data_IF_487333996508
#
_entry.id   IF_487333996508
#
_cell.length_a   1.000
_cell.length_b   1.000
_cell.length_c   1.000
_cell.angle_alpha   90.00
_cell.angle_beta   90.00
_cell.angle_gamma   90.00
#
_symmetry.space_group_name_H-M   'P 1'
#
loop_
_entity.id
_entity.type
_entity.pdbx_description
1 polymer ?
#
# COMPACT_ATOMS: atom_id res chain seq x y z
N UNK A 1 -26.13 2.96 9.10
CA UNK A 1 -24.85 3.14 7.50
C UNK A 1 -24.03 4.93 8.26
N UNK A 2 -24.55 5.53 8.77
CA UNK A 2 -23.39 7.03 8.99
C UNK A 2 -22.62 6.97 9.44
N UNK A 3 -22.59 5.93 10.74
CA UNK A 3 -21.74 5.35 11.59
C UNK A 3 -20.63 4.82 11.04
N UNK A 4 -20.95 4.00 10.36
CA UNK A 4 -19.95 2.53 9.64
C UNK A 4 -19.18 3.40 8.67
N UNK A 5 -19.98 4.47 8.00
CA UNK A 5 -19.15 5.51 6.84
C UNK A 5 -18.24 6.68 7.90
N UNK A 6 -18.74 7.15 9.09
CA UNK A 6 -18.18 8.20 10.11
C UNK A 6 -16.79 7.05 10.29
N UNK A 7 -16.81 6.25 10.95
CA UNK A 7 -15.93 5.45 11.26
C UNK A 7 -14.72 4.78 9.83
N UNK A 8 -14.91 4.72 8.67
CA UNK A 8 -14.06 4.62 7.91
C UNK A 8 -13.53 5.86 7.19
N UNK A 9 -14.08 6.69 7.36
CA UNK A 9 -13.47 7.81 6.99
C UNK A 9 -12.84 8.39 8.15
N UNK A 10 -13.19 8.16 9.50
CA UNK A 10 -11.96 8.37 10.77
C UNK A 10 -10.51 7.40 10.50
N UNK A 11 -11.09 5.98 9.90
CA UNK A 11 -9.62 5.78 9.61
C UNK A 11 -8.98 5.60 8.31
N UNK A 12 -9.98 6.65 7.23
CA UNK A 12 -9.27 7.12 6.23
C UNK A 12 -8.47 8.13 6.40
N UNK A 13 -8.82 8.87 7.41
CA UNK A 13 -8.35 9.82 8.50
C UNK A 13 -6.85 10.08 9.01
N UNK A 14 -6.48 8.92 9.27
CA UNK A 14 -5.60 8.53 10.36
C UNK A 14 -4.23 8.53 9.26
N UNK A 15 -2.90 9.12 9.23
CA UNK A 15 -2.00 9.53 8.27
C UNK A 15 -1.32 8.12 7.37
N UNK A 16 -1.86 8.25 6.42
CA UNK A 16 -1.94 6.74 5.65
C UNK A 16 -1.12 6.79 4.53
N UNK A 17 -0.12 7.78 4.82
CA UNK A 17 1.28 7.40 4.09
C UNK A 17 2.23 6.50 4.09
N UNK A 18 1.95 5.46 4.37
CA UNK A 18 2.92 4.32 4.19
C UNK A 18 3.39 3.51 2.96
N UNK A 19 2.28 3.69 1.84
CA UNK A 19 2.42 3.10 1.04
C UNK A 19 3.52 3.84 0.03
N UNK A 20 3.78 4.65 0.25
CA UNK A 20 4.51 6.38 -0.64
C UNK A 20 6.46 6.33 0.30
N UNK A 21 6.29 6.17 1.26
CA UNK A 21 7.84 6.10 1.83
C UNK A 21 8.91 4.57 1.07
N UNK A 22 8.05 3.65 1.25
CA UNK A 22 9.02 2.23 0.59
C UNK A 22 9.29 2.26 -1.26
N UNK A 23 8.29 2.99 -1.78
CA UNK A 23 8.45 2.89 -3.46
C UNK A 23 9.20 4.27 -4.00
N UNK A 24 8.80 5.47 -3.36
CA UNK A 24 9.63 6.45 -3.46
C UNK A 24 11.22 7.08 -3.20
N UNK A 25 11.38 6.65 -2.30
CA UNK A 25 12.51 6.31 -1.49
C UNK A 25 13.77 5.26 -2.33
N UNK A 26 13.22 4.43 -2.96
CA UNK A 26 13.74 3.37 -3.60
C UNK A 26 13.95 4.35 -5.10
N UNK A 27 13.21 4.86 -5.67
CA UNK A 27 13.06 5.73 -6.86
C UNK A 27 13.81 6.84 -6.69
N UNK A 28 14.05 7.88 -5.50
CA UNK A 28 14.60 9.23 -5.42
C UNK A 28 16.19 8.47 -5.40
N UNK A 29 16.48 7.82 -5.37
CA UNK A 29 18.18 6.66 -4.76
C UNK A 29 18.39 6.39 -6.04
N UNK A 30 17.70 5.72 -6.94
CA UNK A 30 17.61 5.01 -7.82
C UNK A 30 18.58 5.72 -9.27
N UNK A 31 18.13 6.81 -9.60
CA UNK A 31 18.52 7.78 -10.35
C UNK A 31 19.81 8.06 -10.86
N UNK A 32 20.31 8.42 -9.99
CA UNK A 32 22.22 8.80 -9.87
C UNK A 32 22.64 7.39 -9.81
N UNK A 33 22.55 6.13 -9.31
CA UNK A 33 23.54 5.09 -9.27
C UNK A 33 23.59 4.01 -10.59
N UNK A 34 22.88 4.25 -11.35
CA UNK A 34 23.27 4.13 -12.90
C UNK A 34 24.58 4.01 -13.53
N UNK A 35 24.83 5.42 -13.36
CA UNK A 35 25.54 6.25 -14.37
C UNK A 35 27.83 5.97 -13.39
N UNK A 36 27.73 5.52 -12.17
CA UNK A 36 29.06 6.11 -11.74
C UNK A 36 29.48 4.90 -10.56
N UNK A 37 30.04 3.71 -10.62
CA UNK A 37 30.67 3.14 -9.51
C UNK A 37 31.62 3.35 -9.07
N UNK A 38 32.94 3.84 -9.81
CA UNK A 38 34.16 4.52 -9.35
C UNK A 38 34.36 5.64 -8.74
N UNK A 39 33.51 7.05 -8.43
CA UNK A 39 33.30 7.89 -7.88
C UNK A 39 32.78 7.88 -6.92
N UNK A 40 31.58 6.70 -6.72
CA UNK A 40 30.87 6.79 -5.78
C UNK A 40 31.63 6.32 -4.37
N UNK A 41 32.77 5.32 -5.05
CA UNK A 41 33.53 5.02 -3.57
C UNK A 41 34.61 5.58 -3.03
N UNK A 42 34.86 6.59 -3.60
CA UNK A 42 36.21 7.90 -3.07
C UNK A 42 35.72 8.83 -2.30
N UNK A 43 34.29 8.98 -2.03
CA UNK A 43 33.86 9.86 -0.87
C UNK A 43 32.80 9.40 -0.20
N UNK A 44 32.64 9.71 1.26
CA UNK A 44 31.54 9.01 2.13
C UNK A 44 30.92 9.69 2.14
N UNK A 45 29.89 10.64 1.28
CA UNK A 45 29.18 11.68 1.25
C UNK A 45 27.80 11.08 1.52
N UNK A 46 26.83 11.63 2.08
CA UNK A 46 25.64 10.85 1.86
C UNK A 46 25.24 10.17 0.80
N UNK A 47 25.24 10.73 -0.29
CA UNK A 47 24.78 10.84 -1.77
C UNK A 47 25.04 8.91 -1.92
N UNK A 48 26.42 8.74 -1.47
CA UNK A 48 27.16 7.56 -2.02
C UNK A 48 26.51 6.78 -0.90
N UNK A 49 26.11 6.87 0.24
CA UNK A 49 25.07 6.10 1.19
C UNK A 49 23.79 5.54 0.75
N UNK A 50 23.30 6.38 0.16
CA UNK A 50 21.73 6.71 -0.66
C UNK A 50 21.83 5.86 -1.33
N UNK A 51 23.18 5.72 -2.65
CA UNK A 51 22.84 5.05 -3.97
C UNK A 51 23.28 3.77 -3.46
N UNK A 52 24.32 3.49 -2.57
CA UNK A 52 24.67 1.89 -1.75
C UNK A 52 23.31 1.27 -1.22
N UNK A 53 22.69 2.13 -0.45
CA UNK A 53 21.45 1.19 0.22
C UNK A 53 20.28 0.91 -0.43
N UNK A 54 20.41 1.83 -2.13
CA UNK A 54 19.62 1.07 -2.98
C UNK A 54 20.12 0.27 -3.84
N UNK A 55 21.36 0.26 -3.80
CA UNK A 55 21.92 -1.23 -4.75
C UNK A 55 22.09 -2.33 -3.43
N UNK A 56 21.59 -2.60 -2.82
CA UNK A 56 21.76 -3.23 -1.18
C UNK A 56 20.33 -3.57 -1.45
N UNK A 57 18.84 -3.19 -1.77
CA UNK A 57 17.93 -3.22 -1.57
C UNK A 57 17.44 -3.98 -2.88
N UNK A 58 18.05 -3.15 -4.07
CA UNK A 58 17.92 -3.98 -5.40
C UNK A 58 18.29 -5.57 -5.37
N UNK A 59 19.42 -5.68 -4.70
CA UNK A 59 20.32 -7.21 -4.53
C UNK A 59 19.77 -8.44 -4.13
N UNK A 60 18.73 -7.46 -3.39
CA UNK A 60 17.12 -8.92 -2.98
C UNK A 60 16.10 -8.81 -3.92
N UNK A 61 16.22 -8.11 -4.52
CA UNK A 61 15.06 -8.17 -5.88
C UNK A 61 14.60 -9.32 -6.15
N UNK A 62 15.36 -10.63 -6.14
CA UNK A 62 15.47 -11.99 -7.10
C UNK A 62 15.01 -12.88 -5.74
N UNK A 63 14.04 -13.60 -5.77
CA UNK A 63 13.92 -14.17 -4.60
C UNK A 63 13.72 -13.43 -3.39
N UNK A 64 13.05 -12.32 -3.21
CA UNK A 64 12.24 -11.98 -2.54
C UNK A 64 10.50 -12.42 -2.20
N UNK A 65 9.89 -12.37 -1.01
CA UNK A 65 8.54 -12.29 -1.03
C UNK A 65 7.82 -11.59 -1.44
N UNK A 66 6.98 -11.64 -2.25
CA UNK A 66 5.75 -10.51 -2.42
C UNK A 66 5.41 -10.25 -1.12
N UNK A 67 5.04 -8.76 -0.52
CA UNK A 67 4.64 -8.59 0.43
C UNK A 67 3.21 -8.79 0.27
N UNK A 68 2.12 -9.31 0.88
CA UNK A 68 0.31 -9.71 0.75
C UNK A 68 0.02 -8.54 1.55
N UNK A 69 -0.46 -7.48 0.91
CA UNK A 69 -0.91 -6.50 1.14
C UNK A 69 -2.61 -6.87 1.74
N UNK A 70 -2.97 -7.67 0.81
CA UNK A 70 -4.39 -8.65 1.74
C UNK A 70 -4.46 -9.19 2.90
N UNK A 71 -5.13 -9.00 3.83
CA UNK A 71 -5.76 -9.41 4.82
C UNK A 71 -6.44 -11.06 4.30
N UNK A 72 -6.11 -12.49 4.94
CA UNK A 72 -7.45 -13.19 4.50
C UNK A 72 -8.78 -13.22 5.58
N UNK A 73 -9.77 -12.76 5.34
CA UNK A 73 -11.12 -11.96 6.01
C UNK A 73 -10.68 -13.33 7.42
N UNK A 74 -10.73 -14.85 6.88
CA UNK A 74 -10.77 -15.99 7.90
C UNK A 74 -9.79 -15.65 9.18
N UNK A 75 -8.41 -15.30 9.06
CA UNK A 75 -7.19 -14.71 9.93
C UNK A 75 -8.26 -13.80 10.78
N UNK A 76 -8.96 -13.04 10.74
CA UNK A 76 -10.10 -12.02 11.76
C UNK A 76 -10.97 -12.99 12.52
N UNK A 77 -11.82 -13.52 11.77
CA UNK A 77 -12.90 -14.45 12.04
C UNK A 77 -12.56 -15.73 13.27
N UNK A 78 -11.40 -15.81 12.90
CA UNK A 78 -10.43 -17.07 13.94
C UNK A 78 -9.61 -16.44 14.92
N UNK A 79 -9.46 -15.29 15.33
CA UNK A 79 -8.89 -14.06 16.15
C UNK A 79 -9.89 -14.14 17.24
N UNK A 80 -11.34 -14.41 17.23
CA UNK A 80 -12.03 -14.49 18.66
C UNK A 80 -12.23 -15.18 19.09
N UNK A 81 -11.37 -17.04 18.64
CA UNK A 81 -11.22 -18.05 19.41
C UNK A 81 -9.72 -17.96 20.22
N UNK A 82 -8.94 -16.71 19.80
CA UNK A 82 -7.97 -17.20 20.15
C UNK A 82 -7.35 -16.05 21.67
N UNK A 83 -6.83 -16.60 22.34
CA UNK A 83 -5.72 -15.57 23.61
C UNK A 83 -4.21 -14.93 22.77
N UNK A 84 -4.45 -13.79 23.00
CA UNK A 84 -3.35 -12.93 22.20
C UNK A 84 -1.84 -13.51 24.03
N UNK A 85 -1.01 -13.47 23.39
CA UNK A 85 0.41 -13.48 24.05
C UNK A 85 -0.06 -12.47 25.04
N UNK A 86 0.60 -12.59 25.99
CA UNK A 86 0.23 -11.67 27.67
C UNK A 86 0.82 -10.26 27.18
N UNK A 87 2.27 -10.80 26.59
CA UNK A 87 3.20 -9.42 26.02
C UNK A 87 2.41 -8.58 25.19
N UNK A 88 1.67 -9.32 24.54
CA UNK A 88 0.83 -8.03 23.07
C UNK A 88 -0.39 -7.43 23.89
N UNK A 89 -0.98 -8.12 24.56
CA UNK A 89 -2.05 -7.35 25.62
C UNK A 89 -1.22 -6.34 26.07
N UNK A 90 -0.66 -6.54 26.67
CA UNK A 90 0.35 -5.27 27.61
C UNK A 90 0.54 -4.12 26.18
N UNK A 91 0.88 -4.92 25.46
CA UNK A 91 1.42 -3.53 24.59
C UNK A 91 0.33 -2.69 24.04
N UNK A 92 -0.85 -3.78 23.51
CA UNK A 92 -2.11 -3.05 22.85
C UNK A 92 -2.63 -2.17 24.24
N UNK A 93 -2.51 -2.81 25.40
CA UNK A 93 -3.38 -1.83 26.37
C UNK A 93 -2.66 -0.37 26.78
N UNK A 94 -1.19 -0.58 27.29
CA UNK A 94 -0.46 0.57 26.80
C UNK A 94 -0.86 1.77 25.23
N UNK A 95 -1.13 1.22 24.43
CA UNK A 95 -1.71 2.09 23.31
C UNK A 95 -2.86 2.77 23.09
N UNK A 96 -3.39 1.81 24.28
CA UNK A 96 -5.31 2.03 24.02
C UNK A 96 -5.81 0.75 23.04
N UNK A 97 -5.94 -0.01 24.09
CA UNK A 97 -6.65 -1.87 22.94
C UNK A 97 -7.59 -1.49 21.84
N UNK A 98 -8.80 -0.87 22.11
CA UNK A 98 -9.92 -0.58 20.90
C UNK A 98 -9.42 0.71 19.67
N UNK A 99 -8.11 1.58 19.73
CA UNK A 99 -7.28 1.55 19.02
C UNK A 99 -6.17 0.96 18.02
N UNK A 100 -6.34 0.18 18.85
CA UNK A 100 -5.49 -1.24 17.72
C UNK A 100 -5.91 -1.21 16.12
N UNK A 101 -4.96 -1.70 15.55
CA UNK A 101 -5.50 -2.39 13.97
C UNK A 101 -6.75 -3.27 13.85
N UNK A 102 -5.78 -4.82 14.07
CA UNK A 102 -7.23 -5.66 14.74
C UNK A 102 -8.50 -5.27 15.19
N UNK A 103 -8.65 -4.42 16.77
CA UNK A 103 -9.89 -4.31 17.36
C UNK A 103 -10.27 -3.40 15.89
N UNK A 104 -10.00 -2.34 15.19
CA UNK A 104 -10.28 -1.72 14.16
C UNK A 104 -10.98 -2.45 13.34
N UNK A 105 -10.24 -3.06 12.64
CA UNK A 105 -10.45 -4.31 11.51
C UNK A 105 -12.05 -5.06 11.95
N UNK A 106 -11.87 -5.80 12.85
CA UNK A 106 -13.00 -6.92 13.64
C UNK A 106 -14.30 -6.14 13.98
N UNK A 107 -14.33 -4.52 14.37
CA UNK A 107 -15.48 -3.81 14.26
C UNK A 107 -15.88 -3.48 12.85
N UNK A 108 -14.88 -2.93 12.22
CA UNK A 108 -15.33 -2.62 10.98
C UNK A 108 -15.59 -4.17 10.12
N UNK A 109 -15.08 -5.27 10.23
CA UNK A 109 -15.86 -6.48 9.58
C UNK A 109 -17.29 -6.56 10.20
N UNK A 110 -17.54 -6.44 11.09
CA UNK A 110 -18.70 -7.21 12.23
C UNK A 110 -19.93 -5.92 11.63
N UNK A 111 -19.61 -4.85 11.95
CA UNK A 111 -20.42 -3.55 11.21
C UNK A 111 -20.77 -3.51 9.89
N UNK A 112 -19.98 -4.24 9.01
CA UNK A 112 -20.37 -4.48 7.58
C UNK A 112 -20.78 -6.17 7.27
N UNK A 113 -20.68 -6.96 8.38
CA UNK A 113 -21.40 -7.87 7.93
C UNK A 113 -22.86 -7.72 8.68
N UNK A 114 -23.56 -7.05 9.97
CA UNK A 114 -24.56 -6.60 10.11
C UNK A 114 -25.50 -5.75 8.73
N UNK A 115 -24.54 -5.06 8.01
CA UNK A 115 -25.25 -4.06 7.33
C UNK A 115 -26.03 -4.64 6.37
N UNK A 116 -24.98 -6.19 6.03
CA UNK A 116 -25.34 -6.86 4.74
C UNK A 116 -26.32 -8.01 5.42
N UNK A 117 -26.39 -8.09 6.56
CA UNK A 117 -27.72 -9.05 6.97
C UNK A 117 -28.90 -8.33 6.93
N UNK A 118 -28.71 -7.19 7.58
CA UNK A 118 -29.82 -5.86 7.42
C UNK A 118 -30.09 -6.21 6.31
N UNK A 119 -29.77 -5.60 5.14
CA UNK A 119 -29.81 -5.74 3.30
C UNK A 119 -30.47 -6.97 2.87
N UNK A 120 -30.20 -8.01 3.74
CA UNK A 120 -31.08 -9.55 3.28
C UNK A 120 -32.15 -9.26 3.96
N UNK A 121 -31.81 -8.91 5.12
CA UNK A 121 -33.49 -9.44 5.80
C UNK A 121 -34.68 -8.56 5.10
N UNK A 122 -34.02 -6.92 4.73
CA UNK A 122 -35.10 -5.82 4.15
C UNK A 122 -35.38 -6.55 2.82
N UNK A 123 -34.80 -7.64 2.11
CA UNK A 123 -35.01 -8.38 0.93
C UNK A 123 -35.67 -9.30 0.81
N UNK A 124 -36.21 -10.09 2.31
CA UNK A 124 -36.73 -11.44 2.47
C UNK A 124 -35.85 -12.32 2.30
N UNK A 125 -34.30 -12.33 2.06
CA UNK A 125 -33.32 -12.99 1.73
C UNK A 125 -32.74 -14.13 2.71
N UNK A 126 -33.74 -14.20 4.15
CA UNK A 126 -33.27 -14.81 5.19
C UNK A 126 -33.33 -16.09 5.54
N UNK A 127 -34.48 -16.72 4.53
CA UNK A 127 -35.13 -18.03 5.10
C UNK A 127 -34.90 -18.53 3.51
N UNK A 128 -34.14 -19.80 2.82
CA UNK A 128 -34.28 -20.60 2.48
C UNK A 128 -33.56 -21.90 2.55
N UNK A 129 -33.95 -22.58 3.83
CA UNK A 129 -33.38 -23.95 3.37
C UNK A 129 -34.84 -24.23 1.97
N UNK A 130 -33.90 -25.17 1.24
CA UNK A 130 -35.04 -26.05 0.35
C UNK A 130 -35.90 -26.33 0.50
N UNK A 131 -36.96 -26.08 0.54
CA UNK A 131 -38.04 -26.72 0.78
C UNK A 131 -38.43 -28.25 0.82
N UNK A 132 -37.39 -28.94 -0.06
CA UNK A 132 -37.56 -30.43 -0.37
C UNK A 132 -36.93 -31.02 0.09
N UNK A 133 -35.45 -30.77 0.61
CA UNK A 133 -34.14 -31.10 1.34
C UNK A 133 -33.91 -30.43 2.39
N UNK A 134 -34.72 -29.21 2.99
CA UNK A 134 -34.52 -28.57 4.42
C UNK A 134 -33.14 -28.50 4.31
N UNK A 135 -31.95 -28.19 3.55
CA UNK A 135 -30.69 -28.07 3.20
C UNK A 135 -30.68 -26.38 2.88
N UNK A 136 -29.32 -25.86 3.36
CA UNK A 136 -29.25 -24.19 2.69
C UNK A 136 -29.02 -24.59 1.35
N UNK A 137 -29.69 -23.52 0.26
CA UNK A 137 -29.52 -23.18 -0.89
C UNK A 137 -28.21 -22.67 -1.04
N UNK A 138 -26.86 -22.96 -1.31
CA UNK A 138 -25.86 -22.86 -1.78
C UNK A 138 -25.48 -21.95 -2.94
N UNK A 139 -26.36 -22.30 -3.83
CA UNK A 139 -26.66 -21.69 -4.88
C UNK A 139 -27.69 -19.73 -4.69
N UNK A 140 -28.04 -20.07 -3.53
CA UNK A 140 -28.69 -18.78 -3.60
C UNK A 140 -27.84 -17.69 -4.10
N UNK A 141 -29.04 -16.70 -4.76
CA UNK A 141 -28.64 -15.19 -5.08
C UNK A 141 -29.35 -14.24 -4.48
N UNK A 142 -28.48 -13.68 -3.33
CA UNK A 142 -29.63 -12.69 -2.43
C UNK A 142 -30.49 -11.62 -3.27
N UNK A 143 -30.42 -11.49 -4.23
CA UNK A 143 -31.15 -10.66 -5.23
C UNK A 143 -30.22 -8.98 -4.89
N UNK A 144 -29.37 -9.15 -4.16
CA UNK A 144 -28.29 -7.74 -4.26
C UNK A 144 -27.53 -7.73 -5.82
N UNK A 145 -27.03 -6.20 -5.94
CA UNK A 145 -26.71 -6.09 -7.12
C UNK A 145 -25.10 -6.18 -7.29
N UNK A 146 -24.34 -7.10 -6.11
CA UNK A 146 -23.02 -7.37 -6.11
C UNK A 146 -22.82 -8.68 -5.64
N UNK A 147 -21.45 -9.46 -6.04
CA UNK A 147 -21.31 -10.33 -4.93
C UNK A 147 -20.43 -10.55 -3.76
N UNK A 148 -19.54 -9.35 -3.60
CA UNK A 148 -18.50 -9.10 -2.98
C UNK A 148 -18.21 -7.65 -2.50
N UNK A 149 -17.70 -7.18 -1.27
CA UNK A 149 -17.33 -5.68 -1.61
C UNK A 149 -16.98 -4.83 -2.15
N UNK A 150 -15.82 -5.19 -3.44
CA UNK A 150 -15.30 -4.83 -4.55
C UNK A 150 -16.47 -4.06 -4.93
N UNK A 151 -17.53 -5.02 -6.02
CA UNK A 151 -18.51 -4.57 -6.42
C UNK A 151 -19.17 -3.88 -6.29
N UNK A 152 -19.35 -3.53 -4.64
CA UNK A 152 -20.38 -2.81 -4.10
C UNK A 152 -19.58 -1.45 -3.73
N UNK A 153 -18.73 -1.37 -4.44
CA UNK A 153 -18.06 0.36 -4.28
C UNK A 153 -19.01 1.31 -5.32
N UNK A 154 -19.03 0.54 -6.70
CA UNK A 154 -19.20 1.48 -7.48
C UNK A 154 -20.81 2.36 -7.29
N UNK A 155 -21.69 1.26 -6.48
CA UNK A 155 -22.62 1.32 -6.08
C UNK A 155 -23.27 2.51 -4.87
N UNK A 156 -21.83 2.40 -3.99
CA UNK A 156 -22.05 2.98 -2.81
C UNK A 156 -21.71 4.50 -3.30
N UNK A 157 -21.34 4.85 -4.57
CA UNK A 157 -20.14 6.11 -5.11
C UNK A 157 -21.84 6.33 -5.85
N UNK A 158 -22.48 5.59 -6.62
CA UNK A 158 -23.94 6.03 -7.19
C UNK A 158 -24.80 6.77 -6.21
N UNK A 159 -24.80 6.39 -4.83
CA UNK A 159 -25.50 6.23 -3.84
C UNK A 159 -25.57 7.64 -3.04
N UNK A 160 -24.14 8.02 -3.18
CA UNK A 160 -23.57 9.41 -2.51
C UNK A 160 -23.66 10.61 -3.78
N UNK A 161 -23.78 10.19 -4.70
CA UNK A 161 -23.81 11.55 -5.72
C UNK A 161 -25.16 11.56 -5.97
N UNK A 162 -26.30 10.48 -5.74
CA UNK A 162 -27.92 10.96 -5.85
C UNK A 162 -28.32 11.81 -4.67
N UNK A 163 -27.28 11.45 -3.48
CA UNK A 163 -27.82 12.26 -2.18
C UNK A 163 -27.18 13.90 -2.33
N UNK A 164 -26.98 14.58 -3.21
CA UNK A 164 -26.50 15.67 -3.85
C UNK A 164 -25.94 16.74 -2.45
N UNK A 165 -25.32 15.82 -1.72
CA UNK A 165 -24.96 16.95 -0.94
C UNK A 165 -23.21 16.91 -0.89
N UNK A 166 -22.43 18.12 -0.93
CA UNK A 166 -21.00 19.00 -1.65
C UNK A 166 -20.15 17.80 -1.25
N UNK A 167 -19.73 17.36 0.41
CA UNK A 167 -18.61 16.61 1.09
C UNK A 167 -19.29 15.00 0.67
N UNK A 168 -20.07 15.00 -0.30
CA UNK A 168 -20.48 13.15 -0.93
C UNK A 168 -20.05 13.05 -2.07
N UNK A 169 -19.61 13.80 -2.99
CA UNK A 169 -18.80 13.61 -3.95
C UNK A 169 -17.32 13.39 -4.25
N UNK A 170 -16.42 14.06 -3.36
CA UNK A 170 -15.15 13.54 -2.81
C UNK A 170 -15.29 11.91 -2.56
N UNK A 171 -16.25 12.02 -1.28
CA UNK A 171 -16.49 10.52 -1.36
C UNK A 171 -16.95 9.57 -2.12
N UNK A 172 -17.83 9.86 -2.93
CA UNK A 172 -17.94 8.74 -4.52
C UNK A 172 -16.91 8.44 -5.17
N UNK A 173 -15.57 9.64 -5.54
CA UNK A 173 -14.76 9.92 -5.77
C UNK A 173 -13.69 8.84 -5.35
N UNK A 174 -13.27 9.04 -4.20
CA UNK A 174 -12.50 8.04 -3.72
C UNK A 174 -12.79 6.64 -3.29
N UNK A 175 -14.37 6.20 -3.47
CA UNK A 175 -14.85 4.46 -3.70
C UNK A 175 -14.43 3.98 -4.80
N UNK A 176 -14.78 5.09 -6.01
CA UNK A 176 -14.59 4.95 -7.56
C UNK A 176 -12.69 4.49 -7.75
N UNK A 177 -12.16 5.64 -7.02
CA UNK A 177 -10.72 5.17 -7.34
C UNK A 177 -10.00 3.76 -6.39
N UNK A 178 -10.88 3.65 -5.36
CA UNK A 178 -10.51 2.53 -4.54
C UNK A 178 -10.84 1.14 -5.94
N UNK A 179 -11.87 0.98 -6.27
CA UNK A 179 -12.29 0.30 -6.95
C UNK A 179 -12.06 -0.52 -8.12
N UNK A 180 -11.37 1.00 -8.91
CA UNK A 180 -10.35 1.15 -10.16
C UNK A 180 -8.68 0.87 -9.65
N UNK A 181 -8.30 0.72 -8.47
CA UNK A 181 -7.11 0.46 -8.09
C UNK A 181 -6.77 -0.84 -7.35
N UNK A 182 -8.10 -1.37 -6.96
CA UNK A 182 -8.43 -2.82 -6.69
C UNK A 182 -8.35 -3.56 -8.04
N UNK A 183 -8.62 -2.85 -9.16
CA UNK A 183 -8.77 -3.51 -10.58
C UNK A 183 -7.61 -3.00 -11.51
N UNK A 184 -6.52 -3.08 -11.10
CA UNK A 184 -5.23 -2.18 -11.12
C UNK A 184 -5.58 -1.33 -12.88
N UNK A 185 -6.83 -0.93 -12.68
CA UNK A 185 -7.09 0.01 -13.58
C UNK A 185 -6.50 1.81 -13.22
N UNK A 186 -5.14 1.55 -12.73
CA UNK A 186 -4.64 2.94 -12.39
C UNK A 186 -5.01 4.27 -13.12
N UNK A 187 -4.97 3.96 -14.17
CA UNK A 187 -5.24 5.31 -15.13
C UNK A 187 -6.30 5.98 -14.86
N UNK A 188 -7.07 5.22 -15.33
CA UNK A 188 -8.67 5.56 -14.55
C UNK A 188 -8.88 6.22 -13.27
N UNK A 189 -8.40 5.41 -12.11
CA UNK A 189 -8.25 6.10 -11.23
C UNK A 189 -7.58 7.35 -11.18
N UNK A 190 -6.41 7.69 -11.80
CA UNK A 190 -5.70 8.97 -12.02
C UNK A 190 -7.07 10.23 -12.67
N UNK A 191 -7.27 9.57 -13.92
CA UNK A 191 -8.38 10.82 -14.05
C UNK A 191 -9.41 11.61 -13.01
N UNK A 192 -10.24 9.93 -12.29
CA UNK A 192 -11.10 10.58 -11.52
C UNK A 192 -10.44 11.37 -10.04
N UNK A 193 -9.10 10.98 -9.99
CA UNK A 193 -8.48 12.08 -9.07
C UNK A 193 -7.93 13.57 -9.31
N UNK A 194 -7.87 13.34 -10.69
CA UNK A 194 -7.62 14.78 -11.43
C UNK A 194 -8.58 15.69 -11.25
N UNK A 195 -9.93 15.05 -11.20
CA UNK A 195 -11.14 16.00 -10.87
C UNK A 195 -11.54 15.80 -10.40
N UNK A 196 -11.34 15.11 -9.19
CA UNK A 196 -11.14 15.45 -7.51
C UNK A 196 -10.57 16.89 -6.92
N UNK A 197 -9.27 16.47 -7.60
CA UNK A 197 -8.51 17.64 -6.99
C UNK A 197 -8.36 19.59 -7.51
N UNK A 198 -9.52 18.96 -8.84
CA UNK A 198 -9.55 20.79 -9.39
C UNK A 198 -10.57 21.05 -8.89
N UNK A 199 -11.62 20.16 -8.15
CA UNK A 199 -13.03 20.50 -7.09
C UNK A 199 -12.17 20.86 -5.52
N UNK A 200 -11.62 19.91 -4.85
CA UNK A 200 -10.74 20.00 -3.67
C UNK A 200 -9.20 19.59 -3.72
N UNK A 201 -8.37 20.22 -3.37
CA UNK A 201 -6.87 19.98 -3.69
C UNK A 201 -6.56 19.85 -2.56
N UNK A 202 -7.14 19.73 -1.40
CA UNK A 202 -6.42 19.79 -0.09
C UNK A 202 -7.00 17.89 -0.03
N UNK A 203 -7.86 17.28 -0.57
CA UNK A 203 -7.69 15.64 -0.49
C UNK A 203 -6.88 14.83 -0.63
N UNK A 204 -5.88 14.54 0.16
CA UNK A 204 -4.91 13.40 0.08
C UNK A 204 -4.66 12.39 -0.58
N UNK A 205 -6.30 11.70 -0.18
CA UNK A 205 -6.52 10.36 -1.08
C UNK A 205 -6.34 10.52 -2.98
N UNK A 206 -6.75 11.69 -3.57
CA UNK A 206 -6.59 12.07 -4.65
C UNK A 206 -5.26 12.09 -5.02
N UNK A 207 -4.23 12.51 -4.23
CA UNK A 207 -2.88 12.56 -4.79
C UNK A 207 -2.26 11.39 -4.38
N UNK A 208 -2.61 10.29 -3.50
CA UNK A 208 -1.92 9.15 -3.77
C UNK A 208 -2.48 8.67 -4.60
N UNK A 209 -3.63 8.62 -5.39
CA UNK A 209 -4.06 7.66 -6.40
C UNK A 209 -3.41 8.24 -7.23
N UNK A 210 -2.55 9.18 -7.30
CA UNK A 210 -2.08 10.08 -8.87
C UNK A 210 -0.49 9.19 -8.72
N UNK A 211 -0.23 9.36 -7.00
CA UNK A 211 1.61 8.47 -7.07
C UNK A 211 1.64 6.77 -7.45
N UNK A 212 0.60 6.70 -7.65
CA UNK A 212 0.52 5.21 -8.30
C UNK A 212 0.06 4.65 -9.98
N UNK A 213 0.64 5.78 -10.30
CA UNK A 213 1.11 6.02 -11.86
C UNK A 213 2.38 5.33 -12.02
N UNK A 214 3.13 4.90 -12.96
CA UNK A 214 3.96 4.51 -13.79
C UNK A 214 5.20 5.43 -13.73
N UNK A 215 4.76 7.23 -13.62
CA UNK A 215 5.85 8.19 -13.92
C UNK A 215 6.00 8.39 -12.75
N UNK A 216 7.40 8.48 -12.37
CA UNK A 216 8.01 8.98 -11.21
C UNK A 216 7.87 10.47 -10.83
N UNK A 217 8.00 11.25 -12.19
CA UNK A 217 7.99 12.74 -11.76
C UNK A 217 6.75 13.10 -11.52
N UNK A 218 5.26 12.39 -11.78
CA UNK A 218 4.00 13.06 -11.13
C UNK A 218 3.45 12.26 -10.23
N UNK A 219 4.45 10.97 -10.20
CA UNK A 219 4.33 10.28 -8.90
C UNK A 219 4.53 11.21 -7.37
N UNK A 220 6.16 11.56 -7.36
CA UNK A 220 6.40 12.09 -6.57
C UNK A 220 5.95 13.79 -6.52
N UNK A 221 5.76 14.30 -7.06
CA UNK A 221 4.67 15.95 -7.07
C UNK A 221 3.33 15.51 -6.60
N UNK A 222 3.03 14.62 -6.95
CA UNK A 222 1.55 14.72 -6.30
C UNK A 222 1.66 14.26 -4.91
N UNK A 223 2.42 13.30 -4.33
CA UNK A 223 3.08 12.76 -2.82
C UNK A 223 3.61 13.65 -2.06
N UNK A 224 4.29 14.56 -2.77
CA UNK A 224 4.47 16.38 -1.99
C UNK A 224 3.01 17.03 -1.58
N UNK A 225 2.29 17.09 -2.62
CA UNK A 225 1.13 18.01 -2.15
C UNK A 225 0.17 16.97 -1.77
N UNK A 226 -0.07 16.22 -1.60
CA UNK A 226 -0.86 15.17 -0.86
C UNK A 226 0.21 15.46 1.19
N UNK A 227 1.19 15.20 0.92
CA UNK A 227 1.70 15.56 2.22
C UNK A 227 1.56 16.80 2.67
N UNK A 228 0.99 17.38 1.64
CA UNK A 228 1.01 19.57 2.17
C UNK A 228 -0.30 19.81 2.34
N UNK A 229 -1.59 18.80 2.03
CA UNK A 229 -2.95 18.76 2.00
C UNK A 229 -2.86 19.00 3.98
N UNK A 230 -3.83 20.01 4.64
CA UNK A 230 -3.79 20.53 6.19
C UNK A 230 -3.74 19.78 6.89
N UNK A 231 -3.52 18.77 6.99
CA UNK A 231 -2.91 17.69 8.53
C UNK A 231 -1.12 16.95 8.10
N UNK A 232 -0.44 17.71 6.80
CA UNK A 232 0.63 16.65 7.13
C UNK A 232 1.92 18.43 6.54
N UNK A 233 2.67 18.37 7.06
CA UNK A 233 3.66 19.28 6.91
C UNK A 233 4.03 19.84 5.54
N UNK A 234 4.65 20.95 4.99
CA UNK A 234 5.27 21.37 3.68
C UNK A 234 6.43 21.09 3.38
N UNK A 235 6.84 20.60 2.40
CA UNK A 235 8.10 20.10 1.85
C UNK A 235 7.55 21.02 0.06
N UNK A 236 8.91 22.31 -0.32
CA UNK A 236 9.48 22.78 -1.37
C UNK A 236 10.48 23.22 -1.18
N UNK A 237 11.21 22.84 -1.89
CA UNK A 237 12.44 24.18 -2.20
C UNK A 237 13.28 23.70 -3.39
N UNK A 238 13.24 24.53 -4.83
CA UNK A 238 14.53 24.77 -5.73
C UNK A 238 15.94 25.28 -5.17
N UNK A 239 16.84 24.27 -4.60
CA UNK A 239 17.49 24.71 -3.96
C UNK A 239 18.35 23.27 -4.23
N UNK A 240 19.39 23.02 -5.04
CA UNK A 240 20.55 22.08 -4.84
C UNK A 240 19.82 20.57 -5.65
N UNK A 241 19.50 19.42 -6.47
CA UNK A 241 18.80 18.30 -6.46
C UNK A 241 19.65 17.44 -5.29
N UNK A 242 20.68 17.83 -4.71
CA UNK A 242 21.44 17.12 -3.42
C UNK A 242 20.97 17.59 -2.49
N UNK A 243 20.62 18.20 -1.68
CA UNK A 243 19.73 18.82 -0.78
C UNK A 243 18.65 19.15 -0.51
N UNK A 244 18.07 19.04 -1.95
CA UNK A 244 17.05 18.36 -1.80
C UNK A 244 16.21 16.87 -1.55
N UNK A 245 17.53 15.98 -2.18
CA UNK A 245 17.10 14.56 -1.60
C UNK A 245 17.63 14.02 -0.18
N UNK A 246 18.65 14.88 0.46
CA UNK A 246 18.89 15.12 1.59
C UNK A 246 17.83 15.48 2.30
N UNK A 247 17.05 16.61 1.94
CA UNK A 247 16.14 16.81 2.46
C UNK A 247 14.60 15.69 2.60
N UNK A 248 14.18 14.80 1.62
CA UNK A 248 13.40 14.02 1.69
C UNK A 248 14.03 12.82 1.88
N UNK A 249 15.35 12.13 2.03
CA UNK A 249 15.36 11.00 3.38
C UNK A 249 15.67 11.49 4.80
N UNK A 250 15.75 12.60 5.14
CA UNK A 250 15.86 13.19 6.43
C UNK A 250 14.12 13.25 6.77
N UNK A 251 12.99 13.89 5.81
CA UNK A 251 11.51 13.91 6.16
C UNK A 251 11.23 12.46 6.20
N UNK A 252 12.04 11.52 5.37
CA UNK A 252 11.36 10.63 5.41
C UNK A 252 11.41 9.43 6.45
N UNK A 253 12.95 9.86 7.39
CA UNK A 253 12.94 9.44 8.41
C UNK A 253 12.07 9.97 9.60
N UNK A 254 12.13 10.95 9.48
CA UNK A 254 11.17 12.20 11.04
C UNK A 254 10.01 11.64 10.68
N UNK A 255 9.08 11.50 9.57
CA UNK A 255 7.36 10.81 9.20
C UNK A 255 8.14 9.34 9.66
N UNK A 256 8.77 8.73 9.52
CA UNK A 256 8.84 6.69 9.82
C UNK A 256 9.19 7.23 11.61
N UNK A 257 10.07 7.89 12.06
CA UNK A 257 9.80 8.27 13.68
C UNK A 257 8.31 8.41 14.28
N UNK A 258 7.82 9.37 13.80
CA UNK A 258 6.32 9.60 14.20
C UNK A 258 5.56 8.99 13.57
N UNK A 259 5.19 7.66 12.75
CA UNK A 259 4.77 6.75 12.47
C UNK A 259 4.88 6.11 13.44
N UNK A 260 5.76 4.99 14.17
CA UNK A 260 6.76 4.19 15.07
C UNK A 260 6.04 4.47 16.25
N UNK A 261 5.80 5.92 16.34
CA UNK A 261 5.22 6.64 17.93
C UNK A 261 4.02 6.46 17.80
N UNK A 262 3.42 7.10 16.66
CA UNK A 262 1.77 7.00 17.03
C UNK A 262 0.80 5.82 15.88
N UNK A 263 1.40 5.17 15.67
CA UNK A 263 0.61 4.31 14.78
C UNK A 263 0.60 2.93 16.13
N UNK A 264 -0.60 2.11 15.47
CA UNK A 264 -1.02 0.99 16.80
C UNK A 264 0.11 -0.03 16.81
N UNK A 265 0.59 -0.80 17.50
CA UNK A 265 1.76 -1.63 17.06
C UNK A 265 1.32 -3.15 16.67
N UNK A 266 0.06 -3.20 16.63
CA UNK A 266 -0.52 -4.22 15.63
C UNK A 266 -0.33 -3.45 13.95
N UNK A 267 -0.42 -3.06 13.75
CA UNK A 267 -0.34 -2.47 12.48
C UNK A 267 0.46 -2.84 11.48
N UNK A 268 -0.44 -4.09 10.85
CA UNK A 268 0.16 -4.26 9.27
C UNK A 268 1.61 -4.38 8.71
N UNK A 269 1.54 -2.52 8.97
CA UNK A 269 2.90 -2.29 8.27
C UNK A 269 3.66 -1.48 9.28
N UNK A 270 3.57 -1.97 10.08
CA UNK A 270 4.76 -2.07 11.33
C UNK A 270 6.24 -2.07 11.12
N UNK A 271 6.25 -3.48 10.46
CA UNK A 271 7.50 -3.81 9.87
C UNK A 271 7.75 -2.91 8.77
N UNK A 272 7.19 -2.83 8.12
CA UNK A 272 7.89 -2.08 7.01
C UNK A 272 8.55 -0.92 6.90
N UNK A 273 7.82 -0.13 7.86
CA UNK A 273 8.18 1.03 8.30
C UNK A 273 9.30 1.19 9.28
N UNK A 274 9.12 0.25 10.17
CA UNK A 274 10.81 -0.40 10.85
C UNK A 274 12.05 -0.49 10.13
N UNK A 275 11.95 -1.21 8.87
CA UNK A 275 12.62 -1.59 7.91
C UNK A 275 13.16 -0.42 7.11
N UNK A 276 12.78 0.52 6.98
CA UNK A 276 13.04 1.93 6.58
C UNK A 276 13.70 2.54 7.69
N UNK A 277 13.14 2.57 8.69
CA UNK A 277 13.03 3.86 9.68
C UNK A 277 14.69 3.18 10.11
N UNK A 278 15.21 2.16 10.16
CA UNK A 278 16.23 1.46 10.56
C UNK A 278 17.42 1.88 9.17
N UNK A 279 16.81 1.60 8.17
CA UNK A 279 18.05 1.73 6.67
C UNK A 279 18.51 3.07 6.96
N UNK A 280 17.23 4.18 6.30
CA UNK A 280 17.38 5.96 6.70
C UNK A 280 18.59 6.14 8.01
N UNK A 281 18.09 5.71 8.82
CA UNK A 281 18.54 5.98 10.27
C UNK A 281 20.18 5.89 10.13
N UNK A 282 20.32 4.77 9.48
CA UNK A 282 21.73 4.34 8.78
C UNK A 282 22.12 5.12 8.05
N UNK A 283 22.08 5.41 6.89
CA UNK A 283 22.22 6.67 5.95
C UNK A 283 22.26 7.86 6.48
N UNK A 284 21.34 8.21 7.45
CA UNK A 284 21.29 9.59 7.92
C UNK A 284 22.57 10.09 8.78
N UNK A 285 22.52 9.09 9.99
CA UNK A 285 23.38 9.34 11.10
C UNK A 285 24.64 8.56 10.82
N UNK A 286 25.02 7.06 9.67
CA UNK A 286 26.34 7.03 9.16
C UNK A 286 27.18 7.08 10.02
N UNK A 287 28.68 7.37 10.36
CA UNK A 287 29.94 7.61 11.73
C UNK A 287 29.44 7.95 12.79
N UNK A 288 27.55 8.83 12.81
CA UNK A 288 27.72 8.91 14.06
C UNK A 288 27.05 7.39 15.39
N UNK A 289 26.79 6.38 14.85
CA UNK A 289 26.45 5.71 15.21
C UNK A 289 27.56 4.42 16.04
N UNK A 290 27.50 4.08 16.47
CA UNK A 290 27.89 3.09 17.57
C UNK A 290 28.10 1.67 16.29
N UNK A 291 28.89 1.34 16.89
CA UNK A 291 29.28 -0.41 15.95
C UNK A 291 28.73 -1.54 16.24
N UNK A 292 28.09 -1.31 17.24
CA UNK A 292 26.93 -2.30 17.92
C UNK A 292 25.93 -1.56 17.95
N UNK A 293 25.59 -0.60 16.81
CA UNK A 293 23.78 0.10 16.67
C UNK A 293 23.24 -0.09 18.01
N UNK A 294 23.44 0.72 19.11
CA UNK A 294 23.03 0.74 20.28
C UNK A 294 21.61 2.16 19.95
N UNK A 295 21.68 2.99 19.17
CA UNK A 295 20.95 3.85 19.04
C UNK A 295 19.74 3.26 17.99
N UNK A 296 19.78 2.19 17.44
CA UNK A 296 18.78 1.33 16.34
C UNK A 296 18.12 0.39 17.36
N UNK A 297 18.71 0.15 18.45
CA UNK A 297 17.85 -1.46 19.38
C UNK A 297 16.85 -1.23 19.71
N UNK A 298 16.00 0.51 20.02
CA UNK A 298 14.73 0.53 19.68
C UNK A 298 14.06 0.03 18.50
N UNK A 299 14.54 0.30 17.74
CA UNK A 299 14.02 0.14 16.43
C UNK A 299 13.73 -1.20 16.22
N UNK A 300 14.64 -2.33 16.32
CA UNK A 300 14.81 -3.15 16.34
C UNK A 300 14.19 -4.49 17.44
N UNK A 301 13.32 -3.77 18.34
CA UNK A 301 13.04 -4.13 19.65
C UNK A 301 11.75 -4.13 19.44
N UNK A 302 11.17 -3.08 18.82
CA UNK A 302 9.60 -2.93 18.06
C UNK A 302 9.44 -3.89 17.13
N UNK A 303 10.68 -4.05 16.28
CA UNK A 303 10.58 -5.15 14.68
C UNK A 303 10.46 -6.43 14.89
N UNK A 304 10.88 -6.73 16.32
CA UNK A 304 10.59 -7.92 17.13
C UNK A 304 9.12 -8.21 17.55
N UNK A 305 8.94 -6.51 18.09
CA UNK A 305 7.23 -6.64 18.57
C UNK A 305 6.12 -7.23 17.18
N UNK A 306 6.63 -6.25 16.63
CA UNK A 306 5.68 -6.14 15.04
C UNK A 306 5.77 -7.81 14.63
N UNK A 307 6.95 -8.51 14.47
CA UNK A 307 7.28 -10.21 13.93
C UNK A 307 5.97 -10.96 14.71
N UNK A 308 5.94 -10.57 16.47
CA UNK A 308 5.18 -11.45 17.00
C UNK A 308 3.77 -11.10 16.70
N UNK A 309 3.33 -10.08 17.01
CA UNK A 309 2.31 -9.60 16.62
C UNK A 309 1.89 -10.62 14.77
N UNK A 310 2.44 -10.44 13.90
CA UNK A 310 2.39 -11.50 12.60
C UNK A 310 2.49 -12.74 12.90
N UNK A 311 3.37 -13.61 14.14
CA UNK A 311 3.31 -14.83 13.87
C UNK A 311 2.50 -15.01 14.89
N UNK A 312 2.44 -14.60 16.03
CA UNK A 312 1.10 -15.56 17.34
C UNK A 312 -0.01 -14.86 16.73
N UNK A 313 -0.33 -13.74 16.63
CA UNK A 313 -1.60 -12.63 16.24
C UNK A 313 -2.31 -13.30 15.21
N UNK A 314 -1.55 -13.34 13.87
CA UNK A 314 -2.17 -13.22 12.69
C UNK A 314 -1.94 -14.78 12.03
N UNK A 315 -0.66 -15.59 12.36
CA UNK A 315 -0.31 -16.36 12.05
C UNK A 315 0.55 -16.40 10.67
N UNK A 316 0.57 -15.39 10.76
CA UNK A 316 1.61 -14.92 9.11
C UNK A 316 2.92 -15.61 9.36
N UNK A 317 3.42 -15.96 8.38
CA UNK A 317 5.07 -16.38 8.39
C UNK A 317 6.06 -15.33 8.02
N UNK A 318 6.37 -14.97 8.67
CA UNK A 318 7.59 -13.78 8.57
C UNK A 318 7.72 -13.75 6.62
N UNK A 319 7.61 -12.40 5.87
CA UNK A 319 7.97 -12.77 4.65
C UNK A 319 9.52 -12.19 4.73
N UNK A 320 10.07 -12.77 3.74
CA UNK A 320 11.72 -12.37 3.45
C UNK A 320 11.47 -11.49 2.32
N UNK A 321 11.03 -10.48 2.42
CA UNK A 321 10.64 -9.52 1.25
C UNK A 321 11.97 -8.69 0.95
N UNK A 322 12.42 -8.14 -0.12
CA UNK A 322 13.46 -7.27 -0.33
C UNK A 322 13.91 -6.38 0.85
N UNK A 323 13.03 -5.68 1.63
CA UNK A 323 13.45 -4.49 2.19
C UNK A 323 13.98 -5.23 3.87
N UNK A 324 13.42 -6.04 3.97
CA UNK A 324 13.63 -6.62 5.32
C UNK A 324 15.42 -7.74 5.20
N UNK A 325 15.40 -8.24 3.78
CA UNK A 325 16.61 -9.03 3.48
C UNK A 325 18.07 -7.70 3.49
N UNK A 326 17.28 -6.65 2.64
CA UNK A 326 18.22 -5.40 3.17
C UNK A 326 18.96 -5.27 4.50
N UNK A 327 18.00 -4.72 4.95
CA UNK A 327 17.68 -4.48 6.77
C UNK A 327 18.95 -5.43 7.40
N UNK A 328 18.16 -6.72 7.17
CA UNK A 328 19.12 -7.81 8.06
C UNK A 328 20.63 -7.60 7.18
N UNK A 329 20.99 -7.66 6.10
CA UNK A 329 21.95 -7.69 5.49
C UNK A 329 23.19 -6.34 5.95
N UNK A 330 22.22 -5.11 5.87
CA UNK A 330 23.44 -4.16 6.38
C UNK A 330 23.51 -4.46 7.92
N UNK A 331 22.27 -4.59 9.21
CA UNK A 331 22.74 -4.78 9.95
C UNK A 331 24.44 -5.92 10.62
N UNK A 332 23.87 -6.93 9.55
CA UNK A 332 24.68 -8.41 10.26
C UNK A 332 26.42 -7.70 9.73
N UNK A 333 26.64 -6.67 8.72
CA UNK A 333 27.48 -6.21 8.37
C UNK A 333 27.74 -5.00 8.56
N UNK A 334 27.47 -4.27 9.68
CA UNK A 334 27.74 -2.88 9.88
C UNK A 334 28.77 -2.90 10.42
N UNK A 335 28.75 -3.55 11.72
CA UNK A 335 29.79 -3.15 12.75
C UNK A 335 31.72 -4.07 11.92
N UNK A 336 31.33 -4.71 10.79
CA UNK A 336 32.41 -5.52 10.11
C UNK A 336 32.82 -3.85 9.46
N UNK A 337 31.39 -3.60 8.57
CA UNK A 337 31.89 -2.66 7.55
C UNK A 337 32.96 -0.87 8.39
N UNK A 338 32.12 -0.69 9.29
CA UNK A 338 32.47 0.41 10.88
C UNK A 338 34.23 0.51 10.61
N UNK A 339 34.44 -1.35 11.15
CA UNK A 339 36.12 -1.16 11.14
C UNK A 339 36.83 -0.89 10.27
N UNK A 340 36.65 -1.27 8.82
CA UNK A 340 37.14 -1.77 7.65
C UNK A 340 37.66 -0.47 7.07
N UNK A 341 36.39 0.80 6.85
CA UNK A 341 36.38 1.70 6.55
C UNK A 341 36.52 2.96 7.40
N UNK A 342 36.45 2.69 8.84
CA UNK A 342 36.84 3.71 9.75
C UNK A 342 38.47 4.23 9.34
N UNK A 343 39.43 3.36 9.28
CA UNK A 343 40.60 3.72 8.82
C UNK A 343 41.04 4.43 7.90
N UNK A 344 39.94 4.47 6.57
CA UNK A 344 40.19 5.21 5.23
C UNK A 344 40.03 6.63 5.58
N UNK A 345 39.11 7.33 5.81
CA UNK A 345 38.53 8.64 6.44
C UNK A 345 39.53 9.80 6.74
N UNK A 346 41.13 9.57 7.38
CA UNK A 346 41.37 10.66 7.91
C UNK A 346 42.37 11.93 6.85
N UNK A 347 43.00 11.41 5.75
CA UNK A 347 43.57 12.20 4.53
C UNK A 347 42.20 12.88 3.34
N UNK A 348 41.83 12.11 3.45
CA UNK A 348 40.62 12.51 2.45
C UNK A 348 39.64 14.09 2.59
N UNK A 349 39.69 14.67 3.81
CA UNK A 349 39.12 16.25 4.24
C UNK A 349 40.29 16.87 4.43
N UNK A 350 41.81 16.70 4.19
CA UNK A 350 42.60 17.81 3.95
C UNK A 350 42.23 18.73 2.90
N UNK A 351 41.70 18.40 2.11
CA UNK A 351 42.40 19.10 0.42
C UNK A 351 40.67 19.28 -0.54
N UNK A 352 39.83 18.43 -0.08
CA UNK A 352 38.16 18.57 -0.66
C UNK A 352 37.92 20.52 0.05
N UNK A 353 38.10 21.08 -0.52
CA UNK A 353 37.22 22.62 -1.09
C UNK A 353 36.34 22.59 0.17
N UNK A 354 35.48 22.23 0.00
CA UNK A 354 34.26 21.83 0.94
C UNK A 354 34.31 22.09 2.44
N UNK A 355 33.76 23.61 2.58
CA UNK A 355 34.09 24.27 4.12
C UNK A 355 32.47 23.16 4.62
N UNK A 356 32.83 22.45 5.48
CA UNK A 356 32.00 22.06 6.37
C UNK A 356 31.04 22.89 6.93
N UNK A 357 29.94 23.03 6.35
CA UNK A 357 28.46 23.90 7.43
C UNK A 357 28.53 23.41 8.72
N UNK A 358 29.47 24.10 9.56
CA UNK A 358 29.16 23.90 10.70
C UNK A 358 27.93 24.26 11.53
N UNK A 359 27.17 23.24 12.20
CA UNK A 359 25.84 22.42 12.32
C UNK A 359 24.84 23.00 13.79
N UNK A 360 25.75 23.75 14.47
CA UNK A 360 24.96 23.74 15.70
C UNK A 360 23.31 24.89 15.81
N UNK A 361 23.38 25.21 14.58
CA UNK A 361 21.75 25.73 14.55
C UNK A 361 20.74 25.85 13.17
N UNK A 362 21.16 25.06 12.44
CA UNK A 362 20.78 25.12 10.99
C UNK A 362 19.54 24.23 10.79
N UNK A 363 19.30 22.85 11.32
CA UNK A 363 18.39 21.63 10.78
C UNK A 363 17.14 22.05 11.31
N UNK A 364 16.58 22.87 12.11
CA UNK A 364 14.68 23.42 12.04
C UNK A 364 14.42 24.52 11.49
N UNK A 365 15.20 25.54 12.02
CA UNK A 365 15.15 27.31 11.50
C UNK A 365 15.39 27.11 9.50
N UNK A 366 16.56 26.71 9.00
CA UNK A 366 17.06 26.74 7.69
C UNK A 366 16.02 25.60 6.77
N UNK A 367 15.89 24.88 7.14
CA UNK A 367 14.56 23.87 6.69
C UNK A 367 13.55 24.59 6.63
N UNK A 368 12.78 25.27 7.47
CA UNK A 368 11.15 25.83 7.96
C UNK A 368 11.56 27.03 6.91
N UNK A 369 12.57 27.78 7.31
CA UNK A 369 13.12 29.26 6.11
C UNK A 369 12.96 28.93 5.19
N UNK A 370 13.45 27.87 4.56
CA UNK A 370 13.96 27.24 2.84
C UNK A 370 12.74 26.87 2.57
N UNK A 371 12.03 26.35 2.76
CA UNK A 371 10.43 25.89 2.59
C UNK A 371 9.36 27.05 2.83
N UNK A 372 9.66 28.34 3.26
CA UNK A 372 8.72 29.73 3.75
C UNK A 372 9.03 30.56 2.45
N UNK A 373 10.27 30.74 1.92
CA UNK A 373 10.70 31.80 1.15
C UNK A 373 10.75 31.57 -0.28
N UNK A 374 9.95 30.17 -0.99
CA UNK A 374 10.02 29.87 -2.38
C UNK A 374 8.58 30.53 -3.07
N UNK A 375 8.18 31.22 -3.90
CA UNK A 375 7.23 31.40 -4.24
C UNK A 375 7.50 30.90 -5.50
N UNK A 376 6.52 30.04 -6.03
CA UNK A 376 6.54 29.34 -7.49
C UNK A 376 5.72 30.03 -8.68
N UNK A 377 6.26 31.15 -9.92
CA UNK A 377 5.54 31.81 -10.49
C UNK A 377 4.11 30.55 -11.23
N UNK A 378 3.00 31.03 -10.87
CA UNK A 378 1.70 30.52 -11.49
C UNK A 378 1.67 30.13 -13.08
N UNK A 379 2.61 29.33 -14.07
CA UNK A 379 2.69 29.31 -15.32
C UNK A 379 1.75 28.01 -15.46
N UNK A 380 0.28 28.71 -15.23
CA UNK A 380 -0.67 27.67 -15.64
C UNK A 380 -0.46 27.30 -17.23
N UNK A 381 -0.66 25.82 -16.95
CA UNK A 381 -0.60 24.90 -18.10
C UNK A 381 -1.69 25.03 -19.73
N UNK A 382 -1.31 26.52 -20.03
CA UNK A 382 -1.75 27.05 -21.12
C UNK A 382 -0.47 26.27 -22.42
N UNK A 383 -0.92 24.93 -22.30
CA UNK A 383 0.43 24.49 -23.38
C UNK A 383 -0.33 24.58 -24.87
N UNK A 384 0.35 25.83 -25.72
CA UNK A 384 -0.63 25.79 -26.99
C UNK A 384 -0.10 24.20 -28.10
N UNK A 385 -1.47 23.63 -28.33
CA UNK A 385 -0.97 22.20 -29.37
C UNK A 385 -1.00 23.00 -30.27
N UNK A 386 0.32 23.32 -30.97
CA UNK A 386 0.14 22.83 -32.29
C UNK A 386 0.10 21.41 -32.75
N UNK A 387 -0.87 21.30 -32.98
CA UNK A 387 -1.36 19.80 -34.03
C UNK A 387 -0.83 20.22 -35.10
N UNK A 388 0.12 19.36 -35.55
CA UNK A 388 0.50 19.13 -37.30
C UNK A 388 -0.35 17.96 -37.16
N UNK A 389 -1.95 17.89 -37.99
CA UNK A 389 -2.30 16.47 -39.02
C UNK A 389 -2.35 17.44 -40.13
N UNK A 390 -2.27 16.63 -41.42
CA UNK A 390 -2.65 17.43 -42.34
C UNK A 390 -3.90 17.29 -42.60
N UNK A 391 -4.60 18.39 -43.54
CA UNK A 391 -5.95 19.27 -43.52
C UNK A 391 -6.17 17.97 -44.46
N UNK A 392 -7.51 17.10 -44.32
CA UNK A 392 -8.29 16.11 -45.15
C UNK A 392 -9.63 17.29 -45.52
N UNK A 393 -9.41 17.70 -46.64
CA UNK A 393 -10.55 18.14 -47.62
C UNK A 393 -11.95 17.54 -47.70
N UNK A 394 -12.83 17.79 -46.69
CA UNK A 394 -14.29 16.93 -46.98
C UNK A 394 -15.03 17.79 -48.19
N UNK A 395 -14.76 16.97 -49.11
CA UNK A 395 -15.38 17.96 -50.42
C UNK A 395 -15.58 16.95 -51.55
N UNK A 396 -16.12 15.38 -51.12
CA UNK A 396 -16.51 14.60 -52.69
C UNK A 396 -17.89 13.64 -52.40
N UNK A 397 -18.92 14.11 -53.14
CA UNK A 397 -20.06 13.77 -53.10
C UNK A 397 -19.77 12.40 -54.00
N UNK A 398 -20.07 11.12 -53.59
CA UNK A 398 -19.93 10.15 -54.50
C UNK A 398 -21.31 9.74 -53.48
N UNK A 399 -21.63 9.03 -54.67
CA UNK A 399 -23.40 8.02 -54.47
C UNK A 399 -23.19 7.08 -53.76
N UNK A 400 -23.79 6.06 -52.49
CA UNK A 400 -23.41 4.83 -52.51
C UNK A 400 -24.41 4.05 -53.19
N UNK A 401 -23.84 2.40 -53.57
CA UNK A 401 -24.96 1.65 -53.84
C UNK A 401 -25.91 0.60 -52.83
N UNK A 402 -26.96 0.74 -52.76
CA UNK A 402 -27.99 0.16 -52.71
C UNK A 402 -27.77 -0.90 -52.23
N UNK A 403 -27.56 -1.88 -51.30
CA UNK A 403 -27.68 -3.23 -50.89
C UNK A 403 -29.00 -3.79 -50.21
N UNK A 404 -29.66 -4.36 -51.46
CA UNK A 404 -30.85 -4.96 -50.74
C UNK A 404 -30.72 -6.23 -49.69
N UNK A 405 -31.78 -6.03 -48.99
CA UNK A 405 -31.97 -7.58 -47.96
C UNK A 405 -32.76 -8.63 -49.11
N UNK A 406 -32.50 -9.74 -48.43
CA UNK A 406 -32.73 -11.08 -49.03
C UNK A 406 -33.22 -11.55 -47.79
N UNK A 407 -34.75 -12.32 -47.95
CA UNK A 407 -35.55 -12.99 -47.54
C UNK A 407 -34.79 -14.25 -47.78
N UNK A 408 -34.73 -15.09 -46.54
CA UNK A 408 -34.81 -17.17 -46.39
C UNK A 408 -35.09 -17.43 -44.92
N UNK A 409 -35.62 -18.24 -45.38
CA UNK A 409 -37.17 -18.64 -44.30
C UNK A 409 -37.02 -19.71 -43.31
N UNK A 410 -37.83 -19.62 -42.23
CA UNK A 410 -38.77 -20.68 -41.29
C UNK A 410 -38.65 -21.82 -41.58
N UNK A 411 -37.90 -22.49 -40.66
CA UNK A 411 -37.88 -24.26 -40.82
C UNK A 411 -37.78 -24.62 -38.83
N UNK A 412 -39.06 -25.20 -38.95
CA UNK A 412 -39.11 -25.60 -37.58
C UNK A 412 -38.08 -27.14 -37.65
N UNK A 413 -37.46 -27.60 -36.27
CA UNK A 413 -37.08 -28.71 -36.35
C UNK A 413 -37.00 -29.07 -35.00
N UNK A 414 -37.72 -29.97 -34.20
CA UNK A 414 -37.56 -30.92 -33.30
C UNK A 414 -36.43 -30.99 -32.32
N UNK A 415 -36.63 -30.85 -30.96
CA UNK A 415 -35.58 -31.16 -29.97
C UNK A 415 -35.45 -32.56 -29.85
N UNK A 416 -33.85 -33.14 -29.44
CA UNK A 416 -34.01 -34.69 -29.26
C UNK A 416 -33.69 -35.15 -27.68
N UNK A 417 -34.91 -35.29 -26.81
CA UNK A 417 -34.52 -35.97 -25.56
C UNK A 417 -33.39 -36.88 -25.52
N UNK A 418 -32.27 -36.75 -24.35
CA UNK A 418 -31.24 -37.57 -24.23
C UNK A 418 -31.74 -37.81 -22.88
N UNK A 419 -32.26 -39.45 -23.14
CA UNK A 419 -32.03 -40.31 -22.15
C UNK A 419 -30.47 -40.27 -21.02
N UNK A 420 -30.88 -39.71 -19.96
CA UNK A 420 -29.86 -40.50 -18.83
C UNK A 420 -30.15 -41.86 -17.96
N UNK A 421 -29.78 -42.98 -18.61
CA UNK A 421 -29.23 -44.48 -18.13
C UNK A 421 -29.08 -44.45 -16.73
N UNK A 422 -28.91 -44.52 -15.83
CA UNK A 422 -28.57 -45.19 -14.53
C UNK A 422 -27.99 -46.24 -14.66
N UNK A 423 -26.40 -45.79 -14.04
CA UNK A 423 -25.59 -47.36 -13.91
C UNK A 423 -25.25 -47.33 -12.93
N UNK A 424 -25.64 -48.32 -12.08
CA UNK A 424 -25.50 -48.42 -10.48
C UNK A 424 -24.56 -49.71 -10.68
N UNK A 425 -22.79 -49.49 -10.43
CA UNK A 425 -21.90 -50.78 -10.29
C UNK A 425 -22.18 -50.69 -8.84
N UNK A 426 -22.26 -51.88 -7.93
CA UNK A 426 -22.09 -51.53 -6.67
C UNK A 426 -20.60 -52.16 -6.46
N UNK A 427 -19.96 -51.40 -5.52
CA UNK A 427 -18.73 -51.56 -5.10
C UNK A 427 -18.45 -52.52 -3.58
N UNK A 428 -18.55 -53.63 -3.71
CA UNK A 428 -18.44 -54.21 -1.72
C UNK A 428 -17.25 -53.62 -0.98
N UNK A 429 -17.34 -53.32 -0.08
CA UNK A 429 -16.82 -53.22 0.71
C UNK A 429 -16.08 -54.29 1.67
N UNK A 430 -15.22 -54.88 2.10
CA UNK A 430 -14.61 -55.99 2.96
C UNK A 430 -13.82 -55.03 4.41
N UNK A 431 -14.39 -55.82 5.47
CA UNK A 431 -13.19 -55.54 6.61
C UNK A 431 -11.98 -55.84 6.81
N UNK A 432 -10.73 -54.78 6.60
CA UNK A 432 -9.95 -54.44 6.89
C UNK A 432 -9.51 -54.61 8.34
N UNK A 433 -8.92 -55.68 9.14
CA UNK A 433 -7.98 -55.79 9.88
C UNK A 433 -6.91 -55.20 10.22
N UNK A 434 -6.00 -54.82 12.10
CA UNK A 434 -5.03 -54.69 11.69
C UNK A 434 -4.62 -53.01 12.53
N UNK A 435 -4.51 -52.61 13.33
CA UNK A 435 -4.22 -51.84 13.98
C UNK A 435 -3.45 -52.48 15.50
N UNK A 436 -2.65 -52.72 15.74
CA UNK A 436 -2.04 -53.38 17.37
C UNK A 436 -0.54 -52.70 17.37
N UNK A 437 -0.36 -52.19 18.38
CA UNK A 437 1.03 -51.37 18.91
C UNK A 437 1.82 -50.67 18.09
N UNK A 438 1.73 -49.32 19.08
CA UNK A 438 3.17 -49.22 19.97
C UNK A 438 2.59 -48.51 21.26
N UNK A 439 2.85 -49.00 22.58
CA UNK A 439 3.46 -48.22 23.66
C UNK A 439 5.03 -49.17 23.97
N UNK A 440 5.49 -48.07 24.74
CA UNK A 440 7.03 -47.90 25.51
C UNK A 440 8.13 -47.07 24.40
N UNK A 441 7.75 -45.71 25.15
CA UNK A 441 8.83 -45.67 26.19
C UNK A 441 10.00 -45.07 25.55
N UNK A 442 10.30 -43.65 25.96
CA UNK A 442 11.80 -43.15 26.52
C UNK A 442 11.56 -41.69 27.35
N UNK A 443 12.43 -42.00 28.62
CA UNK A 443 13.10 -41.22 29.44
C UNK A 443 12.92 -39.17 28.77
#
# INVERSE_FOLDING_TARGET
MTRVIKQVTLQMKKPTAINFLPTQGAAIVSTPAFHCPEAVLKNPSSENRSACLNGVIRLFRLGADEELRALDPNIFINMDTRQFPDHLISLLMDYGMFRGEVFTTIVAARDLQAAMLTALEDHGAFRFEDPVTGQPDLDFDPGIPFKNYREALPLCAKLLRERAHPGNLDKADILEIKYNIMGGKLKLASAIADKGLLRNPEVAYFHYAKTLLANPTIGLRSAKNGLKCKESTPAEGEGGRWEEGVAFVTSAWKDSNVFIEEAPPDNRYMSQVLYWNILLGIVIRGPELSDDLKEIQPSLQKLSQADDFKTKVYRLSILKTQLRKAQEAVIKRFAGAVAEWGNVSPDSNSDSGYKEVQNEDRDELTLNRFLDDLHLPDKGCAAKTTSAYPKVNTNRVVREPECSAEEVPTTALTSPQKNLSVNSKGGEIGPGEDDKRMKEEEN
#
